data_IF_884525698179
#
_entry.id   IF_884525698179
#
_cell.length_a   1.000
_cell.length_b   1.000
_cell.length_c   1.000
_cell.angle_alpha   90.00
_cell.angle_beta   90.00
_cell.angle_gamma   90.00
#
_symmetry.space_group_name_H-M   'P 1'
#
loop_
_entity.id
_entity.type
_entity.pdbx_description
1 polymer ?
#
# COMPACT_ATOMS: atom_id res chain seq x y z
N UNK A 1 31.10 -47.29 12.71
CA UNK A 1 30.88 -47.93 11.41
C UNK A 1 32.02 -49.26 11.71
N UNK A 2 31.36 -50.40 11.92
CA UNK A 2 32.27 -51.44 11.83
C UNK A 2 32.54 -52.23 10.71
N UNK A 3 34.39 -51.98 10.77
CA UNK A 3 35.25 -52.97 9.25
C UNK A 3 34.90 -54.28 8.76
N UNK A 4 34.58 -54.87 8.02
CA UNK A 4 34.63 -56.42 7.79
C UNK A 4 36.17 -56.67 8.48
N UNK A 5 35.90 -58.44 8.95
CA UNK A 5 37.37 -58.53 9.63
C UNK A 5 38.33 -59.11 8.80
N UNK A 6 37.97 -59.25 7.85
CA UNK A 6 39.08 -59.05 6.59
C UNK A 6 39.78 -57.66 6.37
N UNK A 7 39.50 -57.18 6.72
CA UNK A 7 39.89 -55.10 6.58
C UNK A 7 40.61 -55.05 7.83
N UNK A 8 40.47 -55.62 8.87
CA UNK A 8 41.06 -54.70 10.24
C UNK A 8 42.12 -55.97 10.13
N UNK A 9 42.08 -57.45 9.71
CA UNK A 9 43.27 -58.48 9.82
C UNK A 9 44.28 -57.99 8.98
N UNK A 10 44.46 -57.24 7.22
CA UNK A 10 45.01 -56.48 7.01
C UNK A 10 45.87 -54.97 6.99
N UNK A 11 44.64 -54.58 7.82
CA UNK A 11 45.13 -53.32 8.80
C UNK A 11 46.42 -53.52 9.32
N UNK A 12 45.97 -54.61 11.01
CA UNK A 12 47.10 -54.74 11.47
C UNK A 12 48.39 -55.44 10.94
N UNK A 13 47.88 -55.97 10.10
CA UNK A 13 49.21 -56.88 8.81
C UNK A 13 50.25 -55.34 8.59
N UNK A 14 49.68 -54.27 8.41
CA UNK A 14 50.27 -52.84 7.94
C UNK A 14 50.90 -52.47 9.19
N UNK A 15 50.47 -52.66 10.58
CA UNK A 15 50.58 -51.67 11.40
C UNK A 15 49.85 -50.50 11.66
N UNK A 16 48.62 -50.41 10.71
CA UNK A 16 47.79 -48.96 10.40
C UNK A 16 46.57 -49.13 11.45
N UNK A 17 46.38 -48.51 12.84
CA UNK A 17 44.99 -48.66 13.31
C UNK A 17 43.38 -47.96 11.85
N UNK A 18 42.77 -48.59 12.47
CA UNK A 18 41.53 -49.04 11.61
C UNK A 18 41.26 -47.34 11.71
N UNK A 19 41.22 -46.80 12.70
CA UNK A 19 40.09 -45.12 12.73
C UNK A 19 41.28 -44.40 11.47
N UNK A 20 42.67 -44.86 11.48
CA UNK A 20 43.19 -43.80 10.49
C UNK A 20 42.36 -44.10 8.73
N UNK A 21 42.50 -44.97 8.93
CA UNK A 21 41.32 -45.44 7.21
C UNK A 21 40.20 -44.98 7.36
N UNK A 22 39.59 -45.08 8.23
CA UNK A 22 38.27 -44.06 8.57
C UNK A 22 38.39 -42.56 8.28
N UNK A 23 38.96 -42.05 9.03
CA UNK A 23 39.53 -40.77 8.87
C UNK A 23 39.99 -40.36 7.03
N UNK A 24 40.84 -41.44 6.90
CA UNK A 24 40.96 -40.76 5.11
C UNK A 24 39.89 -41.05 4.00
N UNK A 25 38.89 -42.28 4.60
CA UNK A 25 37.47 -42.64 3.87
C UNK A 25 36.58 -41.09 4.00
N UNK A 26 37.01 -40.70 5.01
CA UNK A 26 35.64 -39.62 4.99
C UNK A 26 36.22 -37.88 4.38
N UNK A 27 37.45 -37.97 4.92
CA UNK A 27 38.38 -36.96 4.24
C UNK A 27 38.16 -37.18 2.42
N UNK A 28 38.32 -38.63 1.90
CA UNK A 28 38.27 -38.50 0.53
C UNK A 28 36.65 -38.41 0.34
N UNK A 29 35.58 -39.45 0.66
CA UNK A 29 34.18 -38.61 0.45
C UNK A 29 33.83 -37.46 0.22
N UNK A 30 34.17 -36.99 1.63
CA UNK A 30 33.83 -35.22 1.57
C UNK A 30 35.11 -34.27 0.24
N UNK A 31 36.08 -34.77 0.22
CA UNK A 31 36.55 -34.00 -1.57
C UNK A 31 35.87 -34.67 -2.46
N UNK A 32 35.74 -35.63 -2.92
CA UNK A 32 34.44 -36.73 -3.73
C UNK A 32 32.86 -35.54 -3.62
N UNK A 33 32.65 -35.24 -2.39
CA UNK A 33 31.57 -34.38 -2.50
C UNK A 33 31.14 -32.72 -3.11
N UNK A 34 32.47 -32.25 -2.39
CA UNK A 34 32.97 -30.95 -2.71
C UNK A 34 33.22 -30.78 -4.10
N UNK A 35 33.92 -32.01 -4.83
CA UNK A 35 34.08 -31.56 -6.27
C UNK A 35 32.72 -31.83 -7.12
N UNK A 36 32.22 -32.82 -6.88
CA UNK A 36 30.65 -32.87 -7.45
C UNK A 36 29.34 -31.19 -7.20
N UNK A 37 29.55 -31.53 -5.79
CA UNK A 37 28.65 -29.80 -5.34
C UNK A 37 29.30 -29.09 -6.42
N UNK A 38 30.26 -28.62 -6.58
CA UNK A 38 30.87 -27.66 -7.13
C UNK A 38 30.43 -27.72 -8.61
N UNK A 39 30.75 -29.19 -9.49
CA UNK A 39 30.50 -29.66 -10.58
C UNK A 39 28.83 -29.62 -11.04
N UNK A 40 27.93 -30.03 -10.14
CA UNK A 40 26.67 -29.75 -10.16
C UNK A 40 26.34 -28.25 -9.91
N UNK A 41 26.70 -27.48 -9.43
CA UNK A 41 26.19 -26.41 -9.46
C UNK A 41 26.62 -25.04 -10.40
N UNK A 42 27.67 -25.42 -11.14
CA UNK A 42 28.51 -25.01 -12.13
C UNK A 42 27.54 -25.14 -13.45
N UNK A 43 27.08 -26.82 -13.43
CA UNK A 43 26.24 -26.80 -14.58
C UNK A 43 24.41 -26.89 -14.34
N UNK A 44 24.27 -26.08 -13.37
CA UNK A 44 23.13 -25.75 -12.83
C UNK A 44 23.06 -23.65 -13.21
N UNK A 45 24.24 -23.10 -12.90
CA UNK A 45 24.40 -22.01 -12.94
C UNK A 45 24.27 -21.72 -14.27
N UNK A 46 24.93 -22.88 -15.62
CA UNK A 46 24.85 -22.55 -16.93
C UNK A 46 23.51 -22.78 -17.42
N UNK A 47 22.53 -23.74 -17.08
CA UNK A 47 21.43 -24.06 -17.48
C UNK A 47 20.67 -22.63 -17.07
N UNK A 48 21.02 -22.15 -15.81
CA UNK A 48 19.81 -21.14 -15.36
C UNK A 48 19.95 -19.70 -16.03
N UNK A 49 21.80 -19.37 -16.03
CA UNK A 49 22.07 -18.14 -17.25
C UNK A 49 21.32 -18.00 -18.57
N UNK A 50 20.30 -19.03 -19.13
CA UNK A 50 19.57 -19.24 -19.95
C UNK A 50 17.77 -18.91 -19.67
N UNK A 51 17.75 -18.81 -18.38
CA UNK A 51 16.21 -17.84 -17.57
C UNK A 51 16.35 -16.72 -17.26
N UNK A 52 15.83 -16.19 -18.03
CA UNK A 52 15.74 -14.42 -17.67
C UNK A 52 15.10 -14.11 -16.25
N UNK A 53 15.20 -14.76 -15.15
CA UNK A 53 14.72 -14.76 -14.04
C UNK A 53 16.39 -14.24 -13.11
N UNK A 54 16.23 -13.24 -12.77
CA UNK A 54 17.24 -12.63 -11.63
C UNK A 54 17.37 -13.18 -10.03
N UNK A 55 16.40 -14.01 -9.81
CA UNK A 55 16.61 -14.57 -8.39
C UNK A 55 17.41 -15.66 -8.00
N UNK A 56 17.50 -16.37 -9.75
CA UNK A 56 18.18 -17.83 -9.98
C UNK A 56 19.19 -17.69 -9.93
N UNK A 57 19.98 -17.14 -10.85
CA UNK A 57 21.37 -16.70 -10.74
C UNK A 57 21.74 -15.76 -9.71
N UNK A 58 21.47 -14.99 -8.42
CA UNK A 58 21.67 -14.84 -7.24
C UNK A 58 21.91 -15.76 -6.42
N UNK A 59 20.69 -16.90 -6.35
CA UNK A 59 20.60 -18.04 -5.84
C UNK A 59 22.16 -19.05 -5.70
N UNK A 60 22.36 -19.39 -6.81
CA UNK A 60 23.05 -20.27 -7.10
C UNK A 60 24.47 -19.57 -7.21
N UNK A 61 24.91 -18.16 -7.49
CA UNK A 61 25.92 -18.27 -7.48
C UNK A 61 25.75 -18.08 -6.09
N UNK A 62 25.50 -17.32 -5.16
CA UNK A 62 25.64 -17.04 -3.75
C UNK A 62 26.20 -18.23 -2.93
N UNK A 63 24.82 -19.51 -3.40
CA UNK A 63 25.13 -20.85 -2.49
C UNK A 63 26.92 -21.62 -3.01
N UNK A 64 27.12 -21.55 -4.18
CA UNK A 64 28.49 -22.04 -4.54
C UNK A 64 29.59 -22.49 -3.70
N UNK A 65 29.97 -21.14 -2.85
CA UNK A 65 31.31 -21.35 -2.10
C UNK A 65 30.72 -21.54 -0.87
N UNK A 66 29.47 -21.05 -0.36
CA UNK A 66 29.12 -21.49 1.22
C UNK A 66 28.96 -23.25 1.77
N UNK A 67 28.24 -23.71 0.55
CA UNK A 67 27.68 -24.72 0.28
C UNK A 67 29.07 -25.91 0.37
N UNK A 68 29.90 -25.67 -0.61
CA UNK A 68 31.42 -26.00 -0.23
C UNK A 68 32.36 -26.37 0.98
N UNK A 69 32.16 -25.39 1.44
CA UNK A 69 32.30 -24.49 3.22
C UNK A 69 31.72 -25.60 4.13
N UNK A 70 30.18 -25.81 3.45
CA UNK A 70 29.27 -26.63 4.99
C UNK A 70 29.97 -27.76 4.81
N UNK A 71 30.66 -28.21 3.35
CA UNK A 71 30.69 -29.83 3.36
C UNK A 71 32.10 -30.24 4.10
N UNK A 72 33.19 -29.05 3.96
CA UNK A 72 33.98 -29.21 4.52
C UNK A 72 34.06 -29.07 5.95
N UNK A 73 33.58 -28.49 6.76
CA UNK A 73 32.87 -27.98 8.01
C UNK A 73 32.59 -29.88 8.53
N UNK A 74 31.14 -30.15 8.28
CA UNK A 74 30.84 -31.10 8.42
C UNK A 74 31.81 -32.68 8.13
N UNK A 75 32.95 -32.84 7.06
CA UNK A 75 33.54 -33.52 6.36
C UNK A 75 35.09 -33.58 7.77
N UNK A 76 35.89 -32.19 8.29
CA UNK A 76 36.69 -32.33 8.79
C UNK A 76 35.77 -32.65 10.35
N UNK A 77 34.45 -32.30 10.66
CA UNK A 77 34.20 -32.71 12.13
C UNK A 77 33.99 -34.28 12.25
N UNK A 78 33.12 -34.86 11.03
CA UNK A 78 33.22 -36.08 11.40
C UNK A 78 34.42 -37.04 11.43
N UNK A 79 35.54 -36.61 10.50
CA UNK A 79 36.89 -37.07 11.04
C UNK A 79 37.41 -36.54 11.99
N UNK A 80 37.60 -35.68 13.25
CA UNK A 80 37.71 -35.40 14.35
C UNK A 80 36.86 -36.07 15.06
N UNK A 81 35.77 -36.38 15.26
CA UNK A 81 35.10 -37.06 16.07
C UNK A 81 35.18 -38.69 16.04
N UNK A 82 35.46 -39.76 14.86
CA UNK A 82 36.73 -40.63 14.84
C UNK A 82 37.79 -40.62 15.56
N UNK A 83 38.51 -39.70 15.47
CA UNK A 83 39.51 -39.60 16.44
C UNK A 83 39.42 -39.52 18.28
N UNK A 84 38.34 -38.78 18.32
CA UNK A 84 38.20 -38.69 19.54
C UNK A 84 37.46 -40.45 20.37
N UNK A 85 36.52 -40.48 19.56
CA UNK A 85 36.26 -41.72 20.35
C UNK A 85 37.36 -42.63 20.51
N UNK A 86 38.29 -42.77 19.87
CA UNK A 86 39.90 -43.55 20.07
C UNK A 86 40.92 -43.05 20.95
N UNK A 87 41.00 -41.61 20.64
CA UNK A 87 42.06 -41.16 21.71
C UNK A 87 41.68 -40.71 22.82
N UNK A 88 40.08 -40.44 23.43
CA UNK A 88 39.99 -39.90 24.46
C UNK A 88 40.01 -38.85 25.16
N UNK A 89 40.85 -37.94 24.30
CA UNK A 89 41.46 -36.86 24.43
C UNK A 89 40.15 -35.59 25.24
N UNK A 90 40.26 -35.09 26.19
CA UNK A 90 39.30 -33.67 26.64
C UNK A 90 39.40 -32.83 25.62
N UNK A 91 40.31 -32.50 24.90
CA UNK A 91 40.45 -31.73 24.02
C UNK A 91 39.27 -31.31 22.43
N UNK A 92 38.40 -32.49 22.43
CA UNK A 92 37.81 -32.63 21.53
C UNK A 92 36.41 -32.30 21.67
N UNK A 93 35.80 -32.06 23.06
CA UNK A 93 34.72 -32.00 23.78
C UNK A 93 34.43 -30.19 22.92
N UNK A 94 35.17 -29.62 22.51
CA UNK A 94 35.02 -28.17 21.67
C UNK A 94 33.98 -28.19 20.85
N UNK A 95 34.63 -29.36 19.67
CA UNK A 95 34.66 -29.88 17.86
C UNK A 95 32.80 -29.62 17.69
N UNK A 96 31.70 -30.12 18.54
CA UNK A 96 30.70 -30.11 18.37
C UNK A 96 30.74 -28.42 18.28
N UNK A 97 30.34 -27.81 19.67
CA UNK A 97 29.82 -26.03 19.10
C UNK A 97 30.60 -25.45 18.05
N UNK A 98 31.95 -25.95 17.91
CA UNK A 98 32.56 -24.82 17.05
C UNK A 98 32.17 -25.52 15.41
N UNK A 99 31.93 -26.79 15.04
CA UNK A 99 31.38 -27.44 14.02
C UNK A 99 29.70 -26.58 13.98
N UNK A 100 28.92 -26.12 14.62
CA UNK A 100 27.78 -25.58 14.44
C UNK A 100 27.87 -23.86 14.59
N UNK A 101 28.70 -23.40 15.10
CA UNK A 101 29.15 -22.31 14.91
C UNK A 101 29.67 -21.75 13.65
N UNK A 102 30.45 -22.97 12.60
CA UNK A 102 31.03 -22.71 11.53
C UNK A 102 29.62 -22.73 10.60
N UNK A 103 29.25 -24.08 10.93
CA UNK A 103 27.68 -24.05 9.68
C UNK A 103 26.62 -22.57 9.69
N UNK A 104 26.95 -21.88 10.68
CA UNK A 104 25.76 -20.85 11.05
C UNK A 104 26.88 -19.62 10.20
N UNK A 105 27.74 -19.85 10.40
CA UNK A 105 28.57 -18.70 9.90
C UNK A 105 28.57 -19.21 8.50
N UNK A 106 28.74 -20.23 7.89
CA UNK A 106 28.43 -20.27 6.45
C UNK A 106 26.98 -20.34 6.06
N UNK A 107 26.32 -20.34 6.83
CA UNK A 107 24.74 -20.11 6.20
C UNK A 107 24.84 -18.53 6.11
N UNK A 108 25.27 -18.04 6.75
CA UNK A 108 25.24 -16.20 6.72
C UNK A 108 26.06 -15.53 6.21
N UNK A 109 27.20 -16.50 5.76
CA UNK A 109 27.64 -15.91 4.57
C UNK A 109 27.11 -15.88 3.36
N UNK A 110 26.08 -17.14 3.08
CA UNK A 110 25.36 -17.56 2.15
C UNK A 110 24.18 -16.72 1.97
N UNK A 111 23.53 -16.08 2.97
CA UNK A 111 22.67 -15.23 3.05
C UNK A 111 22.99 -13.90 3.30
N UNK A 112 24.17 -12.94 3.62
CA UNK A 112 24.40 -12.13 3.00
C UNK A 112 25.20 -11.77 1.80
N UNK A 113 25.51 -12.92 1.11
CA UNK A 113 25.89 -12.79 -0.31
C UNK A 113 24.48 -13.49 -1.16
N UNK A 114 23.80 -13.74 -1.08
CA UNK A 114 22.54 -13.68 -1.88
C UNK A 114 22.05 -12.20 -1.54
N UNK A 115 21.91 -11.98 -0.62
CA UNK A 115 21.54 -10.54 -0.85
C UNK A 115 21.96 -9.31 -1.61
N UNK A 116 23.45 -9.37 -1.54
CA UNK A 116 24.01 -8.77 -1.93
C UNK A 116 23.67 -9.17 -3.90
N UNK A 117 23.89 -10.26 -4.47
CA UNK A 117 23.38 -10.40 -5.47
C UNK A 117 22.73 -10.64 -5.75
N UNK A 118 21.63 -10.40 -5.47
CA UNK A 118 19.93 -10.31 -5.48
C UNK A 118 19.46 -8.83 -5.76
N UNK A 119 20.31 -8.22 -4.68
CA UNK A 119 20.06 -6.37 -5.02
C UNK A 119 20.86 -6.13 -6.45
N UNK A 120 21.89 -6.82 -6.64
CA UNK A 120 22.58 -6.32 -7.90
C UNK A 120 22.02 -6.97 -9.18
N UNK A 121 21.23 -8.10 -9.45
CA UNK A 121 20.58 -8.35 -10.23
C UNK A 121 19.22 -8.00 -10.29
N UNK A 122 18.88 -7.13 -9.37
CA UNK A 122 17.44 -6.72 -9.71
C UNK A 122 17.76 -5.54 -10.29
N UNK A 123 18.65 -5.17 -9.56
CA UNK A 123 18.67 -3.35 -10.06
C UNK A 123 19.06 -3.36 -11.61
N UNK A 124 19.95 -4.60 -12.45
CA UNK A 124 20.25 -4.86 -13.40
C UNK A 124 19.69 -5.34 -14.34
N UNK A 125 18.34 -6.04 -14.27
CA UNK A 125 17.27 -6.48 -14.78
C UNK A 125 16.28 -4.78 -15.18
N UNK A 126 15.90 -4.50 -14.24
CA UNK A 126 15.19 -3.43 -14.11
C UNK A 126 15.92 -2.06 -15.08
N UNK A 127 17.14 -1.51 -14.99
CA UNK A 127 17.27 -0.97 -15.82
C UNK A 127 17.23 -1.58 -17.15
N UNK A 128 17.76 -2.54 -17.51
CA UNK A 128 17.20 -3.37 -19.29
C UNK A 128 16.06 -3.25 -19.29
N UNK A 129 15.33 -3.60 -18.12
CA UNK A 129 13.53 -3.38 -19.35
C UNK A 129 13.23 -1.71 -19.11
N UNK A 130 13.81 -0.92 -18.68
CA UNK A 130 13.60 0.19 -18.48
C UNK A 130 12.45 1.08 -17.47
N UNK A 131 12.23 -0.05 -16.45
CA UNK A 131 11.61 0.38 -15.11
C UNK A 131 12.67 0.96 -14.33
N UNK A 132 12.10 2.43 -14.07
CA UNK A 132 13.10 3.30 -12.51
C UNK A 132 13.01 2.40 -11.84
N UNK A 133 13.64 2.19 -11.00
CA UNK A 133 14.08 1.40 -9.75
C UNK A 133 14.46 2.52 -8.90
N UNK A 134 14.76 3.03 -7.59
CA UNK A 134 15.17 3.65 -6.79
C UNK A 134 16.25 2.87 -6.50
N UNK A 135 17.48 3.16 -6.43
CA UNK A 135 18.62 2.42 -5.94
C UNK A 135 18.95 2.67 -4.77
N UNK A 136 18.49 3.73 -4.20
CA UNK A 136 18.58 4.01 -2.67
C UNK A 136 17.60 3.10 -2.17
N UNK A 137 16.60 2.85 -2.21
CA UNK A 137 15.28 2.20 -1.66
C UNK A 137 15.87 0.36 -1.37
N UNK A 138 16.38 0.15 -2.43
CA UNK A 138 16.86 -1.53 -2.71
C UNK A 138 17.95 -1.75 -2.12
N UNK A 139 19.38 -0.46 -2.43
CA UNK A 139 20.30 -0.78 -1.38
C UNK A 139 20.11 -0.32 0.41
N UNK A 140 19.09 0.25 1.07
CA UNK A 140 18.57 0.46 1.77
C UNK A 140 17.96 -0.78 3.10
N UNK A 141 17.24 -1.54 2.01
CA UNK A 141 16.58 -2.46 2.27
C UNK A 141 17.54 -3.88 2.33
N UNK A 142 18.58 -4.39 1.19
CA UNK A 142 19.18 -4.40 1.46
C UNK A 142 20.58 -4.56 2.61
N UNK A 143 21.04 -3.33 2.76
CA UNK A 143 21.30 -3.63 4.15
C UNK A 143 20.84 -3.28 5.52
N UNK A 144 19.71 -3.49 5.62
CA UNK A 144 18.61 -3.85 6.61
C UNK A 144 18.94 -5.10 6.61
N UNK A 145 18.44 -5.83 5.86
CA UNK A 145 18.29 -7.13 5.62
C UNK A 145 19.80 -7.95 6.09
N UNK A 146 20.96 -7.64 5.58
CA UNK A 146 22.36 -7.90 6.04
C UNK A 146 22.73 -7.86 7.04
N UNK A 147 22.32 -6.72 7.83
CA UNK A 147 21.91 -6.18 9.57
C UNK A 147 21.06 -7.07 10.23
N UNK A 148 19.81 -7.44 10.07
CA UNK A 148 19.22 -8.48 10.32
C UNK A 148 19.66 -9.69 10.39
N UNK A 149 20.11 -10.65 9.66
CA UNK A 149 20.74 -11.70 9.37
C UNK A 149 22.27 -11.70 10.17
N UNK A 150 22.97 -10.88 9.96
CA UNK A 150 24.08 -10.81 10.83
C UNK A 150 23.95 -10.70 12.46
N UNK A 151 22.72 -10.19 12.62
CA UNK A 151 22.56 -9.77 14.20
C UNK A 151 22.20 -11.29 14.81
N UNK A 152 21.16 -11.73 14.04
CA UNK A 152 20.40 -13.42 14.31
C UNK A 152 21.23 -14.25 14.24
N UNK A 153 22.16 -14.15 13.36
CA UNK A 153 23.67 -15.25 13.21
C UNK A 153 24.22 -14.92 14.41
N UNK A 154 24.62 -14.00 14.88
CA UNK A 154 25.36 -14.08 16.00
C UNK A 154 25.04 -14.28 17.40
N UNK A 155 23.71 -13.86 17.52
CA UNK A 155 22.99 -14.39 18.84
C UNK A 155 23.04 -15.95 18.88
N UNK A 156 22.63 -16.32 17.61
CA UNK A 156 22.27 -18.25 17.16
C UNK A 156 23.78 -18.62 17.65
N UNK A 157 24.74 -17.72 17.33
CA UNK A 157 26.07 -18.54 17.22
C UNK A 157 26.62 -18.64 18.64
N UNK A 158 26.30 -17.43 19.22
CA UNK A 158 26.70 -17.22 20.97
C UNK A 158 25.61 -17.86 22.06
N UNK A 159 24.49 -18.23 21.82
CA UNK A 159 23.61 -19.38 22.08
C UNK A 159 24.34 -21.05 21.81
N UNK A 160 25.23 -21.45 20.92
CA UNK A 160 25.34 -22.27 20.36
C UNK A 160 27.10 -22.98 21.06
N UNK A 161 27.63 -21.38 21.62
CA UNK A 161 28.91 -21.09 22.31
C UNK A 161 28.59 -21.66 23.97
N UNK A 162 27.23 -21.85 24.43
CA UNK A 162 26.92 -22.17 25.67
C UNK A 162 26.50 -20.36 26.28
N UNK A 163 26.65 -19.52 25.86
CA UNK A 163 26.31 -17.77 26.42
C UNK A 163 24.87 -17.65 26.24
N UNK A 164 24.48 -17.32 27.53
CA UNK A 164 23.11 -16.67 27.99
C UNK A 164 22.75 -15.78 26.59
N UNK A 165 21.92 -15.56 25.84
CA UNK A 165 21.50 -14.21 24.78
C UNK A 165 20.25 -14.23 25.76
N UNK A 166 19.37 -14.13 26.81
CA UNK A 166 18.62 -13.60 27.26
C UNK A 166 18.70 -11.95 27.83
N UNK A 167 20.03 -11.77 28.51
CA UNK A 167 19.98 -10.48 28.33
C UNK A 167 20.11 -9.36 27.34
N UNK A 168 20.83 -9.71 26.36
CA UNK A 168 20.92 -9.68 25.19
C UNK A 168 19.45 -9.42 24.54
N UNK A 169 18.63 -10.41 24.34
CA UNK A 169 17.00 -10.67 24.11
C UNK A 169 15.93 -9.29 24.64
N UNK A 170 16.27 -9.21 26.12
CA UNK A 170 15.53 -8.72 27.09
C UNK A 170 15.50 -7.01 26.65
N UNK A 171 17.32 -6.78 26.78
CA UNK A 171 17.54 -5.26 26.27
C UNK A 171 17.40 -5.24 24.99
N UNK A 172 17.58 -6.21 23.74
CA UNK A 172 17.13 -5.84 22.58
C UNK A 172 15.30 -5.41 22.24
N UNK A 173 14.86 -6.34 23.35
CA UNK A 173 13.73 -6.33 23.39
C UNK A 173 13.18 -4.90 23.45
N UNK A 174 13.62 -3.77 24.37
CA UNK A 174 13.24 -2.66 24.24
C UNK A 174 13.78 -1.80 23.54
N UNK A 175 14.79 -1.80 22.94
CA UNK A 175 15.27 -1.74 21.71
C UNK A 175 14.24 -1.81 20.58
N UNK A 176 14.05 -2.99 20.51
CA UNK A 176 12.57 -3.20 19.19
C UNK A 176 11.68 -2.32 19.97
N UNK A 177 10.89 -1.94 20.80
CA UNK A 177 9.86 -1.26 21.04
C UNK A 177 10.05 -0.12 20.37
N UNK A 178 11.54 0.62 20.75
CA UNK A 178 11.86 1.80 20.64
C UNK A 178 11.70 1.87 18.84
N UNK A 179 12.28 1.20 17.87
CA UNK A 179 12.19 0.79 16.54
C UNK A 179 11.31 0.90 15.94
N UNK A 180 10.30 0.08 16.91
CA UNK A 180 8.53 0.08 16.54
C UNK A 180 7.79 0.98 16.21
N UNK A 181 7.82 1.74 17.68
CA UNK A 181 7.33 3.31 17.48
C UNK A 181 7.69 4.00 16.80
N UNK A 182 8.91 4.05 15.89
CA UNK A 182 9.74 4.67 15.25
C UNK A 182 9.52 4.70 13.57
N UNK A 183 9.27 3.23 13.71
CA UNK A 183 8.54 2.90 12.45
C UNK A 183 6.97 2.58 12.25
N UNK A 184 6.31 3.41 13.34
CA UNK A 184 4.89 3.00 13.78
C UNK A 184 3.75 3.60 12.02
N UNK A 185 4.59 4.71 11.67
CA UNK A 185 3.61 5.40 10.64
C UNK A 185 4.12 5.08 9.43
N UNK A 186 5.49 4.55 8.70
CA UNK A 186 5.29 3.39 7.72
C UNK A 186 5.03 2.34 7.74
N UNK A 187 4.58 1.40 8.81
CA UNK A 187 3.62 0.65 9.04
C UNK A 187 2.07 0.78 8.62
N UNK A 188 1.45 1.80 9.19
CA UNK A 188 0.16 2.36 9.27
C UNK A 188 -0.12 2.51 7.97
N UNK A 189 1.17 3.59 7.00
CA UNK A 189 0.68 3.71 5.06
C UNK A 189 1.02 2.74 4.80
N UNK A 190 1.54 1.60 5.15
CA UNK A 190 1.96 0.19 4.19
C UNK A 190 0.27 -0.80 4.66
N UNK A 191 -0.25 -0.92 5.85
CA UNK A 191 -1.22 -1.47 6.08
C UNK A 191 -2.80 -1.20 5.79
N UNK A 192 -2.53 0.38 5.44
CA UNK A 192 -3.97 1.61 4.43
C UNK A 192 -3.45 1.31 3.19
N UNK A 193 -2.62 1.06 2.59
CA UNK A 193 -2.38 0.78 1.28
C UNK A 193 -3.25 -0.41 0.77
N UNK A 194 -2.88 -1.37 1.80
CA UNK A 194 -2.85 -2.73 1.71
C UNK A 194 -4.50 -2.62 1.86
N UNK A 195 -5.11 -2.22 2.71
CA UNK A 195 -6.54 -1.88 3.06
C UNK A 195 -7.26 -1.53 1.78
N UNK A 196 -6.80 -0.64 1.55
CA UNK A 196 -7.56 0.16 -0.14
C UNK A 196 -7.18 -0.94 -1.02
N UNK A 197 -6.26 -1.74 -1.53
CA UNK A 197 -6.23 -2.36 -2.32
C UNK A 197 -7.00 -3.63 -1.89
N UNK A 198 -7.18 -3.97 -0.94
CA UNK A 198 -8.02 -5.24 -0.49
C UNK A 198 -9.65 -5.17 -0.84
N UNK A 199 -10.39 -3.85 0.25
CA UNK A 199 -11.53 -3.23 0.26
C UNK A 199 -11.64 -2.45 -1.00
N UNK A 200 -10.98 -2.28 -1.95
CA UNK A 200 -11.46 -1.24 -3.26
C UNK A 200 -12.65 -0.36 -2.87
N UNK A 201 -12.33 1.09 -1.77
CA UNK A 201 -13.15 1.79 -1.56
C UNK A 201 -13.18 2.58 -2.79
N UNK A 202 -12.02 2.82 -3.78
CA UNK A 202 -11.57 3.16 -4.77
C UNK A 202 -10.84 2.96 -5.59
N UNK A 203 -10.81 3.25 -6.69
CA UNK A 203 -9.75 2.48 -8.06
C UNK A 203 -8.78 3.57 -8.63
N UNK A 204 -7.85 3.27 -9.25
CA UNK A 204 -7.26 4.90 -10.31
C UNK A 204 -8.03 4.46 -10.82
N UNK A 205 -8.06 6.19 -11.53
CA UNK A 205 -9.46 6.80 -12.51
C UNK A 205 -10.87 6.91 -11.84
N UNK A 206 -10.71 6.88 -10.69
CA UNK A 206 -11.91 7.38 -9.88
C UNK A 206 -11.71 8.57 -9.45
N UNK A 207 -13.03 9.17 -9.08
CA UNK A 207 -12.97 10.14 -8.44
C UNK A 207 -13.75 10.24 -7.13
N UNK A 208 -12.50 10.70 -6.24
CA UNK A 208 -13.37 10.81 -4.99
C UNK A 208 -13.09 12.19 -3.85
N UNK A 209 -13.86 11.71 -2.96
CA UNK A 209 -13.91 13.04 -2.00
C UNK A 209 -13.78 12.56 -0.28
N UNK A 210 -13.31 13.19 0.07
CA UNK A 210 -13.50 13.35 1.74
C UNK A 210 -14.56 14.32 2.06
N UNK A 211 -15.16 14.23 3.10
CA UNK A 211 -16.19 15.12 3.79
C UNK A 211 -15.12 16.07 4.97
N UNK A 212 -14.75 14.85 5.55
CA UNK A 212 -13.57 14.93 6.20
C UNK A 212 -12.28 16.19 6.41
N UNK A 213 -11.81 16.00 5.31
CA UNK A 213 -10.31 16.83 5.00
C UNK A 213 -11.04 17.26 3.83
N UNK A 214 -10.32 18.57 3.34
CA UNK A 214 -9.77 19.24 1.52
C UNK A 214 -9.35 18.04 1.47
N UNK A 215 -9.72 16.73 0.59
CA UNK A 215 -9.54 15.82 -0.38
C UNK A 215 -10.43 15.52 -1.33
N UNK A 216 -10.16 15.81 -2.59
CA UNK A 216 -11.33 15.78 -3.96
C UNK A 216 -10.16 16.01 -4.68
N UNK A 217 -10.77 14.90 -5.97
CA UNK A 217 -9.71 14.61 -7.36
C UNK A 217 -10.41 13.06 -7.58
N UNK A 218 -9.38 12.89 -8.84
CA UNK A 218 -9.25 11.61 -9.26
C UNK A 218 -8.17 11.16 -8.97
N UNK A 219 -8.11 10.03 -8.44
CA UNK A 219 -6.85 8.86 -8.29
C UNK A 219 -5.92 8.38 -9.38
N UNK A 220 -4.77 9.13 -9.10
CA UNK A 220 -3.42 8.57 -10.27
C UNK A 220 -3.03 7.41 -10.32
N UNK A 221 -2.64 7.40 -9.20
CA UNK A 221 -2.02 5.96 -8.47
C UNK A 221 -2.20 5.63 -7.03
N UNK A 222 -2.10 4.08 -6.89
CA UNK A 222 -2.28 3.94 -5.90
C UNK A 222 -0.79 3.37 -5.33
N UNK A 223 -0.07 3.85 -4.47
CA UNK A 223 1.52 3.35 -4.07
C UNK A 223 1.59 2.83 -3.00
N UNK A 224 2.52 2.17 -2.06
CA UNK A 224 2.65 1.07 -0.82
C UNK A 224 2.27 2.15 0.54
N UNK A 225 2.56 3.32 -0.10
CA UNK A 225 2.74 4.25 1.21
C UNK A 225 1.79 5.33 1.04
N UNK A 226 1.66 6.12 -0.27
CA UNK A 226 1.07 7.13 -0.30
C UNK A 226 -0.01 6.88 -1.81
N UNK A 227 -1.32 7.72 -1.56
CA UNK A 227 -2.25 7.74 -2.84
C UNK A 227 -1.54 9.15 -2.98
N UNK A 228 -1.69 9.12 -5.02
CA UNK A 228 -1.75 10.43 -5.68
C UNK A 228 -3.06 10.86 -6.16
N UNK A 229 -3.61 11.33 -6.11
CA UNK A 229 -4.51 12.31 -6.64
C UNK A 229 -4.69 13.44 -6.98
N UNK A 230 -5.25 13.74 -8.29
CA UNK A 230 -5.05 15.19 -9.13
C UNK A 230 -6.81 15.76 -8.89
N UNK A 231 -5.99 17.20 -8.48
CA UNK A 231 -7.43 17.89 -8.16
C UNK A 231 -7.93 18.57 -9.33
N UNK A 232 -9.37 19.37 -9.04
CA UNK A 232 -10.11 19.35 -10.16
C UNK A 232 -9.01 20.94 -10.75
N UNK A 233 -8.15 21.52 -10.01
CA UNK A 233 -6.87 22.85 -10.61
C UNK A 233 -5.69 22.22 -11.24
N UNK A 234 -5.71 20.65 -10.63
CA UNK A 234 -4.15 19.78 -11.57
C UNK A 234 -3.55 20.04 -10.84
N UNK A 235 -3.68 19.95 -9.77
CA UNK A 235 -2.42 19.88 -9.00
C UNK A 235 -2.63 18.75 -8.12
N UNK A 236 -1.42 17.73 -8.17
CA UNK A 236 -1.11 16.94 -7.70
C UNK A 236 -1.06 16.64 -5.90
N UNK A 237 -2.23 15.97 -5.04
CA UNK A 237 -2.05 15.90 -3.85
C UNK A 237 -1.58 14.67 -3.45
N UNK A 238 -0.92 14.91 -2.72
CA UNK A 238 -0.36 13.42 -2.25
C UNK A 238 -0.99 13.32 -0.41
N UNK A 239 -1.65 11.95 -0.71
CA UNK A 239 -2.24 11.76 0.69
C UNK A 239 -1.53 10.75 1.12
N UNK A 240 -1.10 10.31 2.62
CA UNK A 240 -0.68 8.87 2.80
C UNK A 240 -1.83 8.32 3.21
N UNK A 241 -1.80 6.78 3.01
CA UNK A 241 -2.61 5.55 2.52
C UNK A 241 -3.07 5.16 4.36
N UNK A 242 -2.57 5.88 5.32
CA UNK A 242 -3.02 5.63 6.94
C UNK A 242 -4.42 6.16 6.91
N UNK A 243 -4.14 8.09 6.41
CA UNK A 243 -5.47 8.46 6.49
C UNK A 243 -6.44 7.84 5.66
N UNK A 244 -6.61 7.21 4.80
CA UNK A 244 -7.87 6.50 4.26
C UNK A 244 -8.50 5.49 5.59
N UNK A 245 -7.71 5.04 6.77
CA UNK A 245 -8.03 3.86 7.62
C UNK A 245 -8.71 5.05 9.15
N UNK A 246 -9.08 6.11 8.90
CA UNK A 246 -10.00 7.02 9.80
C UNK A 246 -10.64 8.18 9.20
N UNK A 247 -10.96 8.23 8.01
CA UNK A 247 -11.50 9.23 7.47
C UNK A 247 -12.72 8.33 6.41
N UNK A 248 -14.05 9.58 6.23
CA UNK A 248 -14.90 8.77 5.24
C UNK A 248 -13.77 9.06 3.95
N UNK A 249 -14.68 8.47 3.37
CA UNK A 249 -14.46 8.35 1.93
C UNK A 249 -15.72 8.43 0.67
N UNK A 250 -16.54 9.60 0.10
CA UNK A 250 -16.87 9.04 -0.85
C UNK A 250 -16.40 8.60 -2.30
N UNK A 251 -17.48 8.11 -3.35
CA UNK A 251 -16.67 7.87 -4.37
C UNK A 251 -18.29 8.65 -5.38
N UNK A 252 -17.64 9.61 -5.90
CA UNK A 252 -18.67 10.00 -6.92
C UNK A 252 -18.58 9.44 -8.24
N UNK A 253 -17.36 8.49 -8.38
CA UNK A 253 -17.81 8.09 -9.87
C UNK A 253 -18.60 6.81 -10.03
N UNK A 254 -18.83 6.27 -8.25
CA UNK A 254 -20.19 4.99 -8.12
C UNK A 254 -21.51 5.34 -8.21
N UNK A 255 -21.75 6.66 -8.32
CA UNK A 255 -22.92 7.34 -8.16
C UNK A 255 -24.00 6.74 -9.66
N UNK A 256 -25.18 6.66 -9.24
CA UNK A 256 -26.19 5.88 -10.53
C UNK A 256 -26.74 6.91 -11.03
N UNK A 257 -26.88 8.00 -9.58
CA UNK A 257 -27.72 9.27 -10.02
C UNK A 257 -27.60 10.37 -9.35
N UNK A 258 -27.47 12.22 -9.92
CA UNK A 258 -27.30 13.25 -9.36
C UNK A 258 -28.65 13.96 -9.03
N UNK A 259 -28.33 14.43 -7.91
CA UNK A 259 -29.17 14.65 -6.88
C UNK A 259 -29.75 16.36 -7.53
N UNK A 260 -30.31 16.87 -7.76
CA UNK A 260 -30.90 18.39 -7.84
C UNK A 260 -32.07 18.76 -6.42
N UNK A 261 -31.29 19.71 -5.57
CA UNK A 261 -31.79 20.15 -4.55
C UNK A 261 -31.61 21.59 -4.69
N UNK A 262 -32.60 22.14 -4.70
CA UNK A 262 -32.92 23.55 -4.64
C UNK A 262 -34.06 24.31 -3.91
N UNK A 263 -33.89 25.57 -3.38
CA UNK A 263 -35.20 26.22 -3.05
C UNK A 263 -35.24 27.30 -3.95
N UNK A 264 -36.84 27.63 -4.65
CA UNK A 264 -36.91 28.82 -5.02
C UNK A 264 -37.92 29.73 -4.21
N UNK A 265 -37.45 31.07 -4.57
CA UNK A 265 -38.76 32.14 -3.59
C UNK A 265 -39.12 32.57 -4.87
N UNK A 266 -40.61 33.01 -4.61
CA UNK A 266 -41.73 33.54 -5.10
C UNK A 266 -41.40 34.77 -3.88
N UNK A 267 -42.62 35.84 -4.66
CA UNK A 267 -43.07 36.99 -3.87
C UNK A 267 -43.71 36.70 -2.94
N UNK A 268 -44.55 37.71 -1.80
CA UNK A 268 -45.59 37.33 -1.18
C UNK A 268 -46.71 37.98 -1.62
N UNK A 269 -46.65 38.66 -3.19
CA UNK A 269 -47.97 39.13 -3.07
C UNK A 269 -48.59 37.99 -4.37
N UNK A 270 -47.74 36.83 -4.72
CA UNK A 270 -48.22 36.02 -5.40
C UNK A 270 -48.33 34.55 -4.82
N UNK A 271 -48.53 34.53 -3.16
CA UNK A 271 -49.05 33.64 -2.36
C UNK A 271 -50.15 32.73 -2.88
N UNK A 272 -51.20 33.22 -3.30
CA UNK A 272 -52.53 32.50 -3.72
C UNK A 272 -52.05 31.93 -5.52
N UNK A 273 -50.62 31.83 -5.83
CA UNK A 273 -50.52 31.44 -7.47
C UNK A 273 -49.27 29.99 -6.35
N UNK A 274 -48.96 30.16 -5.63
CA UNK A 274 -47.44 29.03 -4.70
C UNK A 274 -48.41 27.64 -5.29
N UNK A 275 -49.55 27.94 -5.09
CA UNK A 275 -49.99 26.08 -5.08
C UNK A 275 -50.17 25.73 -6.50
N UNK A 276 -50.58 26.35 -7.19
CA UNK A 276 -50.52 26.20 -8.64
C UNK A 276 -49.15 25.85 -9.37
N UNK A 277 -48.37 26.76 -8.55
CA UNK A 277 -46.63 26.43 -8.82
C UNK A 277 -46.04 25.23 -8.96
N UNK A 278 -46.15 24.93 -7.99
CA UNK A 278 -45.87 23.82 -6.84
C UNK A 278 -46.01 22.53 -7.97
N UNK A 279 -47.34 22.32 -8.30
CA UNK A 279 -48.49 21.32 -9.21
C UNK A 279 -47.81 21.43 -10.46
N UNK A 280 -47.81 22.60 -11.39
CA UNK A 280 -47.32 22.45 -12.40
C UNK A 280 -45.75 22.02 -12.72
N UNK A 281 -44.84 22.82 -11.38
CA UNK A 281 -43.06 22.02 -11.12
C UNK A 281 -43.54 20.98 -11.04
N UNK A 282 -44.12 19.81 -10.54
CA UNK A 282 -44.40 18.74 -10.03
C UNK A 282 -44.28 18.04 -11.41
N UNK A 283 -45.79 18.54 -12.06
CA UNK A 283 -46.01 17.73 -13.49
C UNK A 283 -44.68 17.45 -14.47
N UNK A 284 -44.49 18.92 -14.88
CA UNK A 284 -42.93 19.29 -15.34
C UNK A 284 -41.73 18.61 -14.71
N UNK A 285 -41.37 18.21 -13.72
CA UNK A 285 -40.38 16.98 -13.61
C UNK A 285 -40.33 15.63 -13.27
N UNK A 286 -42.15 15.17 -13.58
CA UNK A 286 -42.46 14.35 -13.99
C UNK A 286 -42.30 13.65 -15.38
N UNK A 287 -42.71 14.71 -16.00
CA UNK A 287 -42.78 15.03 -17.99
C UNK A 287 -41.59 14.77 -18.46
N UNK A 288 -40.65 15.23 -17.71
CA UNK A 288 -38.73 15.70 -17.95
C UNK A 288 -38.28 14.14 -18.32
N UNK A 289 -37.47 14.41 -19.94
CA UNK A 289 -36.65 12.76 -19.77
C UNK A 289 -35.67 13.02 -19.13
N UNK A 290 -35.35 13.62 -18.48
CA UNK A 290 -33.57 13.74 -17.80
C UNK A 290 -33.77 13.46 -16.51
N UNK A 291 -34.85 13.50 -16.33
CA UNK A 291 -35.31 13.19 -14.61
C UNK A 291 -35.96 11.57 -14.07
N UNK A 292 -34.88 11.24 -13.56
CA UNK A 292 -35.13 9.44 -12.75
C UNK A 292 -36.39 9.90 -11.57
N UNK A 293 -38.06 9.16 -12.82
CA UNK A 293 -39.21 9.28 -11.77
C UNK A 293 -39.55 8.24 -11.11
N UNK A 294 -38.37 6.99 -10.64
CA UNK A 294 -38.42 5.87 -10.21
C UNK A 294 -37.36 6.28 -8.84
N UNK A 295 -37.16 7.29 -8.90
CA UNK A 295 -36.64 7.94 -7.38
C UNK A 295 -37.53 8.93 -6.91
N UNK A 296 -37.18 9.15 -5.71
CA UNK A 296 -37.95 10.28 -4.68
C UNK A 296 -37.92 11.15 -5.27
N UNK A 297 -38.98 12.03 -5.96
CA UNK A 297 -39.22 13.08 -6.31
C UNK A 297 -40.69 14.22 -5.64
N UNK A 298 -39.89 15.04 -4.90
CA UNK A 298 -40.85 16.08 -4.12
C UNK A 298 -40.69 17.81 -4.46
N UNK A 299 -41.50 18.02 -4.41
CA UNK A 299 -42.22 19.74 -4.82
C UNK A 299 -42.59 19.96 -3.78
N UNK A 300 -42.26 20.87 -2.93
CA UNK A 300 -43.00 21.36 -1.63
C UNK A 300 -42.98 22.92 -1.37
N UNK A 301 -43.43 23.55 -0.58
CA UNK A 301 -43.98 24.75 -0.01
C UNK A 301 -43.30 24.43 1.24
N UNK A 302 -42.59 24.91 1.59
CA UNK A 302 -41.58 24.63 3.30
C UNK A 302 -41.56 26.05 3.81
N UNK A 303 -40.96 27.14 3.67
CA UNK A 303 -40.58 28.27 4.59
C UNK A 303 -41.51 29.46 4.33
N UNK A 304 -41.57 30.68 5.03
CA UNK A 304 -42.01 32.12 4.76
C UNK A 304 -40.86 32.26 5.39
N UNK A 305 -40.01 33.23 4.40
CA UNK A 305 -38.79 33.45 4.46
C UNK A 305 -38.89 34.60 4.44
N UNK A 306 -37.94 35.91 4.93
CA UNK A 306 -37.85 37.43 4.80
C UNK A 306 -39.18 38.24 3.70
N UNK A 307 -38.28 38.01 2.79
CA UNK A 307 -39.25 38.23 1.51
C UNK A 307 -39.02 37.14 0.62
N UNK A 308 -39.68 36.11 0.56
CA UNK A 308 -39.85 35.16 -0.06
C UNK A 308 -41.10 33.95 0.47
N UNK A 309 -41.57 33.07 0.02
CA UNK A 309 -42.57 32.30 -0.20
C UNK A 309 -41.69 30.74 -1.04
N UNK A 310 -40.75 30.20 -0.06
CA UNK A 310 -39.90 28.98 -0.20
C UNK A 310 -40.35 27.86 -0.88
N UNK A 311 -40.52 27.54 -2.05
CA UNK A 311 -40.63 26.04 -2.21
C UNK A 311 -39.35 25.26 -2.89
N UNK A 312 -38.76 23.79 -2.21
CA UNK A 312 -38.04 23.23 -2.72
C UNK A 312 -38.29 22.59 -3.65
N UNK A 313 -37.27 21.96 -4.80
CA UNK A 313 -37.73 20.73 -5.89
C UNK A 313 -36.00 19.56 -5.30
N UNK A 314 -36.34 18.48 -4.81
CA UNK A 314 -36.26 17.47 -4.61
C UNK A 314 -36.14 16.03 -5.79
N UNK A 315 -35.01 16.03 -6.79
CA UNK A 315 -34.77 14.72 -7.85
C UNK A 315 -34.03 14.42 -8.29
N UNK A 316 -33.88 13.35 -8.51
CA UNK A 316 -32.53 12.92 -9.43
C UNK A 316 -32.44 12.63 -10.98
N UNK A 317 -31.73 13.35 -11.51
CA UNK A 317 -31.24 13.31 -13.16
C UNK A 317 -31.14 11.37 -13.55
N UNK A 318 -31.13 10.93 -14.57
CA UNK A 318 -30.79 9.95 -15.09
C UNK A 318 -29.31 9.84 -15.45
N UNK A 319 -28.72 10.88 -15.62
CA UNK A 319 -27.31 10.79 -15.80
C UNK A 319 -26.75 11.28 -14.27
N UNK A 320 -24.98 10.62 -14.23
CA UNK A 320 -24.24 10.85 -13.32
C UNK A 320 -23.01 11.35 -13.73
N UNK A 321 -22.90 11.81 -14.99
CA UNK A 321 -21.97 13.19 -15.55
C UNK A 321 -22.04 14.28 -15.13
N UNK A 322 -20.78 14.60 -14.81
CA UNK A 322 -21.01 15.98 -14.20
C UNK A 322 -21.26 17.27 -15.13
N UNK A 323 -21.25 17.23 -16.60
CA UNK A 323 -21.43 18.57 -17.61
C UNK A 323 -22.73 18.14 -17.66
N UNK A 324 -23.14 17.12 -17.96
CA UNK A 324 -24.86 16.48 -18.67
C UNK A 324 -25.56 17.17 -17.16
N UNK A 325 -25.72 16.62 -16.04
CA UNK A 325 -26.18 17.13 -15.02
C UNK A 325 -26.23 18.83 -15.13
N UNK A 326 -25.30 19.43 -15.11
CA UNK A 326 -25.52 20.48 -14.98
C UNK A 326 -26.24 21.14 -16.02
N UNK A 327 -26.18 20.80 -17.36
CA UNK A 327 -27.23 21.27 -18.22
C UNK A 327 -28.68 20.53 -18.11
N UNK A 328 -28.99 19.45 -17.87
CA UNK A 328 -30.29 19.31 -16.79
C UNK A 328 -30.50 20.11 -16.18
N UNK A 329 -29.98 20.41 -14.94
CA UNK A 329 -30.35 21.02 -13.91
C UNK A 329 -30.49 22.79 -14.36
N UNK A 330 -29.43 22.96 -15.02
CA UNK A 330 -29.85 24.26 -16.00
C UNK A 330 -31.86 24.57 -16.63
N UNK A 331 -31.53 23.14 -17.42
CA UNK A 331 -32.73 23.26 -17.86
C UNK A 331 -34.27 23.17 -17.09
N UNK A 332 -34.11 22.51 -16.08
CA UNK A 332 -34.92 22.09 -15.28
C UNK A 332 -35.35 23.29 -14.60
N UNK A 333 -34.79 24.48 -14.19
CA UNK A 333 -34.27 25.54 -13.44
C UNK A 333 -34.53 26.80 -14.64
N UNK A 334 -34.41 26.30 -15.81
CA UNK A 334 -35.06 27.37 -16.45
C UNK A 334 -36.49 27.37 -16.82
N UNK A 335 -37.30 25.97 -16.89
CA UNK A 335 -38.47 25.61 -16.78
C UNK A 335 -39.33 25.87 -15.48
N UNK A 336 -38.90 26.05 -14.76
CA UNK A 336 -39.54 26.61 -13.50
C UNK A 336 -39.90 27.99 -13.63
N UNK A 337 -38.61 28.84 -14.07
CA UNK A 337 -38.87 30.34 -13.97
C UNK A 337 -39.74 30.67 -15.03
N UNK A 338 -39.60 29.47 -16.44
CA UNK A 338 -40.79 29.94 -17.09
C UNK A 338 -42.50 29.61 -16.65
N UNK A 339 -42.76 28.60 -15.90
CA UNK A 339 -43.45 28.32 -15.20
C UNK A 339 -43.71 29.53 -14.05
N UNK A 340 -42.92 30.18 -13.51
CA UNK A 340 -43.64 30.98 -12.34
C UNK A 340 -44.42 32.23 -12.73
N UNK A 341 -43.38 32.45 -14.56
CA UNK A 341 -43.71 33.74 -15.04
C UNK A 341 -45.17 33.45 -15.63
N UNK A 342 -45.54 32.00 -16.12
CA UNK A 342 -46.68 31.88 -17.24
C UNK A 342 -48.10 32.01 -15.83
N UNK A 343 -47.92 31.59 -15.23
CA UNK A 343 -48.77 32.13 -13.72
C UNK A 343 -48.80 33.55 -13.18
N UNK A 344 -48.27 34.30 -13.85
CA UNK A 344 -47.46 35.93 -13.83
C UNK A 344 -47.39 36.39 -12.49
N UNK A 345 -46.64 35.47 -11.49
CA UNK A 345 -46.30 35.39 -10.83
C UNK A 345 -44.25 35.69 -10.65
N UNK A 346 -43.71 36.54 -9.63
CA UNK A 346 -42.37 36.54 -9.88
C UNK A 346 -41.35 36.00 -9.25
N UNK A 347 -40.26 35.77 -9.31
CA UNK A 347 -38.84 35.51 -8.31
C UNK A 347 -39.11 36.66 -7.30
N UNK A 348 -39.14 36.44 -6.21
CA UNK A 348 -38.59 36.84 -4.65
C UNK A 348 -36.97 37.80 -4.82
N UNK A 349 -37.24 39.27 -4.97
CA UNK A 349 -36.50 39.97 -4.51
C UNK A 349 -35.85 39.83 -3.01
N UNK A 350 -34.39 40.32 -2.58
CA UNK A 350 -34.38 40.84 -1.43
C UNK A 350 -35.03 42.03 -1.32
N UNK A 351 -36.59 42.24 -0.48
CA UNK A 351 -36.95 43.60 -0.21
C UNK A 351 -36.67 44.10 1.25
N UNK A 352 -36.67 45.35 1.50
CA UNK A 352 -36.57 46.12 2.96
C UNK A 352 -37.44 46.76 2.97
N UNK A 353 -38.48 46.65 3.97
CA UNK A 353 -39.26 48.39 4.19
C UNK A 353 -38.40 49.26 5.19
N UNK A 354 -38.57 50.39 4.42
CA UNK A 354 -37.75 51.44 5.28
C UNK A 354 -38.89 52.74 5.77
N UNK A 355 -38.91 52.60 6.76
CA UNK A 355 -39.94 53.49 7.49
C UNK A 355 -39.41 54.80 7.45
N UNK A 356 -40.41 55.56 6.92
CA UNK A 356 -39.77 57.38 6.70
C UNK A 356 -40.54 57.54 7.92
N UNK A 357 -40.28 58.34 8.97
CA UNK A 357 -41.14 59.42 10.05
C UNK A 357 -41.24 60.52 9.12
N UNK A 358 -42.87 60.75 9.15
CA UNK A 358 -43.53 61.42 8.97
C UNK A 358 -42.71 63.10 9.04
N UNK A 359 -41.88 63.45 7.84
CA UNK A 359 -41.49 65.10 8.08
C UNK A 359 -40.40 64.87 7.64
N UNK A 360 -39.65 64.33 6.58
CA UNK A 360 -38.84 64.26 5.52
C UNK A 360 -39.36 64.25 4.94
N UNK A 361 -39.81 65.78 3.99
CA UNK A 361 -40.67 66.04 3.17
C UNK A 361 -39.14 66.39 2.10
N UNK A 362 -38.88 65.55 1.58
CA UNK A 362 -37.72 66.18 -0.21
C UNK A 362 -38.14 67.47 -0.64
N UNK A 363 -36.87 67.78 -1.13
CA UNK A 363 -37.50 69.18 -2.17
C UNK A 363 -38.46 68.64 -2.99
N UNK A 364 -39.37 69.96 -2.98
CA UNK A 364 -40.49 69.63 -4.64
C UNK A 364 -39.63 69.42 -6.02
N UNK A 365 -39.71 68.00 -6.17
CA UNK A 365 -39.26 68.19 -7.96
C UNK A 365 -39.73 68.87 -8.66
N UNK A 366 -39.63 70.07 -8.85
CA UNK A 366 -40.09 71.11 -9.99
C UNK A 366 -40.07 70.43 -11.35
N UNK A 367 -40.83 69.49 -11.93
CA UNK A 367 -40.34 68.77 -13.17
C UNK A 367 -40.95 70.59 -14.05
N UNK A 368 -40.18 71.71 -14.37
CA UNK A 368 -40.64 72.67 -14.90
C UNK A 368 -39.79 71.95 -16.48
N UNK A 369 -40.57 71.37 -17.57
CA UNK A 369 -40.54 70.88 -18.93
C UNK A 369 -40.52 72.76 -19.66
N UNK A 370 -39.48 72.65 -20.13
CA UNK A 370 -38.86 74.03 -20.91
C UNK A 370 -38.52 73.49 -22.65
N UNK A 371 -39.41 73.11 -23.51
CA UNK A 371 -39.11 74.26 -24.77
C UNK A 371 -38.57 72.24 -25.83
#
# INVERSE_FOLDING_TARGET
>A
MELPKSVNDLLQSVGLQSWVLQVFIIVFLTLVLVFVLKRVLSRLQAKLELTNNPWDDALISALRKPAAAVAWIVGIAFAIQIIETETRAAIFGAIEPLRDVGIIAAITWFLVRFIKEAETNLIAHNEATGKQVDRTTVDAIAKLLRLSVVITATLVALQTLGFSVSGVLAFGGIGGIAVGFAAKDLLANFFGGLMVYLDRPFAVGEWIRSPDRDIEGTVEDIGWRLTRIRTFDSRPLYVPNSAFTSIAVENPSRMKHRRIYETIGVRYDDATKVSAIVEDVTTMLKSHPEINTEATLMVNFTTCSASSLDFFIYCFTRTAVWAEFHRVKQDVLLQILDIVHKHGAEVAFPTTTVHVPDGIAGPPHDIQGTG
#
